data_IF_755350889798
#
_entry.id   IF_755350889798
#
_cell.length_a   1.000
_cell.length_b   1.000
_cell.length_c   1.000
_cell.angle_alpha   90.00
_cell.angle_beta   90.00
_cell.angle_gamma   90.00
#
_symmetry.space_group_name_H-M   'P 1'
#
loop_
_entity.id
_entity.type
_entity.pdbx_description
1 polymer ?
#
# COMPACT_ATOMS: atom_id res chain seq x y z
N UNK A 1 -13.93 -1.44 20.69
CA UNK A 1 -14.41 -0.81 19.00
C UNK A 1 -13.11 -0.72 18.60
N UNK A 2 -12.68 -1.24 17.51
CA UNK A 2 -11.13 -0.90 16.50
C UNK A 2 -11.85 -0.37 15.77
N UNK A 3 -11.12 1.42 15.29
CA UNK A 3 -11.36 1.66 13.64
C UNK A 3 -10.31 1.84 13.13
N UNK A 4 -10.05 1.57 11.48
CA UNK A 4 -8.95 1.64 10.80
C UNK A 4 -9.50 2.78 9.78
N UNK A 5 -8.69 3.55 9.16
CA UNK A 5 -8.37 4.26 7.95
C UNK A 5 -7.36 4.33 7.00
N UNK A 6 -7.84 4.54 5.99
CA UNK A 6 -6.82 4.56 5.07
C UNK A 6 -6.53 5.88 4.84
N UNK A 7 -5.11 5.90 4.66
CA UNK A 7 -4.31 7.40 4.59
C UNK A 7 -4.90 7.57 2.70
N UNK A 8 -4.82 8.78 2.06
CA UNK A 8 -4.92 9.41 0.38
C UNK A 8 -6.10 8.26 -0.15
N UNK A 9 -7.13 7.50 0.48
CA UNK A 9 -8.68 7.48 -0.55
C UNK A 9 -9.81 8.12 0.64
N UNK A 10 -10.50 8.98 -0.80
CA UNK A 10 -11.68 8.81 -0.38
C UNK A 10 -12.40 8.06 -0.33
N UNK A 11 -13.03 8.27 1.35
CA UNK A 11 -13.94 7.28 1.36
C UNK A 11 -15.35 8.12 2.43
N UNK A 12 -16.83 7.81 1.37
CA UNK A 12 -18.08 8.01 1.57
C UNK A 12 -17.90 7.80 3.25
N UNK A 13 -18.18 6.39 3.50
CA UNK A 13 -18.26 5.68 4.80
C UNK A 13 -17.20 4.80 5.68
N UNK A 14 -17.24 4.55 7.00
CA UNK A 14 -16.83 4.16 7.84
C UNK A 14 -17.03 2.73 7.45
N UNK A 15 -15.33 1.63 6.98
CA UNK A 15 -15.33 0.53 6.76
C UNK A 15 -15.52 -0.17 8.01
N UNK A 16 -16.55 -1.48 8.15
CA UNK A 16 -16.36 -2.07 9.53
C UNK A 16 -15.60 -3.38 9.49
N UNK A 17 -14.66 -3.56 10.34
CA UNK A 17 -13.99 -5.14 10.11
C UNK A 17 -14.19 -6.74 9.09
N UNK A 18 -15.41 -6.71 9.24
CA UNK A 18 -15.82 -7.72 8.99
C UNK A 18 -15.77 -7.76 7.05
N UNK A 19 -15.40 -6.65 6.62
CA UNK A 19 -15.21 -6.18 5.21
C UNK A 19 -14.13 -6.64 4.76
N UNK A 20 -13.20 -6.23 5.91
CA UNK A 20 -11.25 -6.68 5.23
C UNK A 20 -11.30 -8.32 5.30
N UNK A 21 -12.08 -9.07 5.32
CA UNK A 21 -12.17 -10.62 5.25
C UNK A 21 -12.87 -10.80 3.67
N UNK A 22 -14.07 -9.61 3.64
CA UNK A 22 -14.57 -10.34 2.39
C UNK A 22 -14.23 -9.49 1.36
N UNK A 23 -13.03 -8.90 1.48
CA UNK A 23 -12.58 -7.91 0.11
C UNK A 23 -11.14 -8.19 -0.09
N UNK A 24 -10.44 -9.30 -0.53
CA UNK A 24 -9.33 -9.39 -0.72
C UNK A 24 -8.34 -8.17 -1.10
N UNK A 25 -9.35 -6.80 -1.52
CA UNK A 25 -8.49 -6.04 -2.65
C UNK A 25 -7.67 -5.55 -0.97
N UNK A 26 -7.84 -5.40 -0.25
CA UNK A 26 -7.31 -4.78 0.74
C UNK A 26 -5.99 -5.36 1.08
N UNK A 27 -5.30 -6.62 0.79
CA UNK A 27 -4.52 -7.18 1.00
C UNK A 27 -3.41 -6.81 -0.12
N UNK A 28 -3.59 -5.75 -0.87
CA UNK A 28 -3.00 -5.57 -2.13
C UNK A 28 -2.03 -3.97 -1.42
N UNK A 29 -2.69 -3.64 -0.51
CA UNK A 29 -2.02 -2.19 -0.17
C UNK A 29 -0.78 -2.52 1.05
N UNK A 30 0.47 -1.93 0.60
CA UNK A 30 1.51 -1.85 1.30
C UNK A 30 1.32 -0.50 2.42
N UNK A 31 2.10 -1.54 3.65
CA UNK A 31 1.76 -0.68 4.90
C UNK A 31 0.81 -1.33 5.53
N UNK A 32 -0.11 -2.22 5.16
CA UNK A 32 -1.07 -2.72 6.02
C UNK A 32 -0.46 -3.14 7.32
N UNK A 33 -1.03 -3.14 8.37
CA UNK A 33 -0.92 -3.60 9.41
C UNK A 33 -2.51 -4.63 10.11
N UNK A 34 -1.85 -6.21 10.31
CA UNK A 34 -2.95 -7.26 10.83
C UNK A 34 -2.72 -7.71 12.33
N UNK A 35 -3.52 -8.02 12.37
CA UNK A 35 -3.81 -9.10 14.05
C UNK A 35 -3.21 -10.34 13.36
N UNK A 36 -2.41 -11.08 14.15
CA UNK A 36 -2.33 -12.71 13.42
C UNK A 36 -3.52 -13.58 13.95
N UNK A 37 -4.16 -13.47 14.55
CA UNK A 37 -5.88 -14.12 14.39
C UNK A 37 -6.30 -13.49 13.04
N UNK A 38 -6.71 -12.40 12.21
CA UNK A 38 -6.70 -11.86 10.89
C UNK A 38 -6.10 -12.43 10.01
N UNK A 39 -4.64 -12.72 9.78
CA UNK A 39 -3.93 -13.02 9.43
C UNK A 39 -4.07 -14.73 9.00
N UNK A 40 -4.45 -14.81 10.32
CA UNK A 40 -4.82 -16.89 10.33
C UNK A 40 -5.74 -16.84 9.17
N UNK A 41 -6.72 -16.48 9.44
CA UNK A 41 -8.42 -16.22 8.79
C UNK A 41 -8.46 -16.10 7.48
N UNK A 42 -7.35 -14.96 6.74
CA UNK A 42 -7.44 -14.64 5.61
C UNK A 42 -6.40 -15.76 4.46
N UNK A 43 -5.75 -16.36 5.26
CA UNK A 43 -5.06 -17.59 4.53
C UNK A 43 -3.62 -17.69 4.74
N UNK A 44 -3.48 -16.77 5.42
CA UNK A 44 -1.69 -16.49 6.17
C UNK A 44 -0.84 -16.07 4.76
N UNK A 45 -1.39 -14.68 3.93
CA UNK A 45 -0.43 -13.96 3.09
C UNK A 45 1.00 -14.36 3.08
N UNK A 46 1.70 -14.81 2.89
CA UNK A 46 3.36 -14.75 2.62
C UNK A 46 4.05 -13.40 2.56
N UNK A 47 3.32 -12.33 1.97
CA UNK A 47 3.63 -10.90 1.92
C UNK A 47 3.78 -9.83 3.12
N UNK A 48 2.88 -10.69 3.91
CA UNK A 48 3.12 -10.35 5.60
C UNK A 48 4.75 -10.54 6.36
N UNK A 49 5.24 -9.77 7.06
CA UNK A 49 6.35 -9.64 7.91
C UNK A 49 6.20 -9.32 9.27
N UNK A 50 6.38 -9.82 10.34
CA UNK A 50 6.53 -10.05 11.34
C UNK A 50 6.20 -8.38 12.34
N UNK A 51 5.42 -7.37 12.81
CA UNK A 51 5.74 -6.70 12.98
C UNK A 51 5.62 -5.96 14.39
N UNK A 52 5.13 -6.67 15.52
CA UNK A 52 4.74 -6.35 16.57
C UNK A 52 4.22 -7.62 17.27
N UNK A 53 4.23 -8.07 18.59
CA UNK A 53 3.84 -9.03 19.00
C UNK A 53 1.68 -8.84 18.52
N UNK A 54 1.86 -9.67 18.27
CA UNK A 54 0.31 -10.21 18.12
C UNK A 54 0.29 -10.17 16.50
N UNK A 55 1.29 -9.14 16.30
CA UNK A 55 0.96 -8.46 14.91
C UNK A 55 1.75 -8.43 13.51
N UNK A 56 1.19 -8.37 12.14
CA UNK A 56 2.01 -8.89 11.26
C UNK A 56 1.69 -7.31 10.23
N UNK A 57 2.78 -7.52 9.26
CA UNK A 57 2.57 -6.16 8.33
C UNK A 57 3.00 -6.35 7.17
N UNK A 58 2.42 -5.95 5.98
CA UNK A 58 2.63 -6.09 4.83
C UNK A 58 3.92 -4.90 4.13
N UNK A 59 5.07 -5.09 4.66
CA UNK A 59 5.95 -4.02 4.37
C UNK A 59 5.73 -2.85 3.27
N UNK A 60 5.68 -1.30 3.54
CA UNK A 60 6.20 -0.83 2.94
C UNK A 60 7.44 0.20 2.59
N UNK A 61 7.89 0.20 1.49
CA UNK A 61 9.23 0.57 0.93
C UNK A 61 9.32 1.53 0.82
N UNK A 62 8.60 2.59 1.03
CA UNK A 62 8.61 4.26 0.26
C UNK A 62 7.90 4.63 -1.16
N UNK A 63 7.16 5.66 -0.98
CA UNK A 63 6.76 6.04 -2.69
C UNK A 63 8.51 6.30 -3.43
N UNK A 64 8.13 5.58 -4.66
CA UNK A 64 9.22 5.90 -5.83
C UNK A 64 8.46 7.43 -6.41
N UNK A 65 9.53 8.19 -6.07
CA UNK A 65 9.62 8.97 -6.99
C UNK A 65 10.25 9.00 -8.20
N UNK A 66 8.90 9.47 -8.79
CA UNK A 66 9.39 9.19 -10.43
C UNK A 66 9.00 10.92 -11.38
N UNK A 67 10.42 11.64 -10.78
CA UNK A 67 10.52 13.13 -11.83
C UNK A 67 10.58 12.79 -13.27
N UNK A 68 10.72 12.16 -14.06
CA UNK A 68 10.50 12.54 -15.16
C UNK A 68 9.16 11.62 -15.82
N UNK A 69 8.06 11.26 -15.19
CA UNK A 69 6.69 11.12 -15.35
C UNK A 69 6.35 11.80 -14.93
N UNK A 70 6.66 13.13 -13.75
CA UNK A 70 5.51 14.01 -12.66
C UNK A 70 5.90 15.50 -13.44
N UNK A 71 7.53 15.45 -14.16
CA UNK A 71 7.84 17.22 -14.80
C UNK A 71 7.95 16.90 -15.91
N UNK A 72 7.13 17.35 -16.74
CA UNK A 72 7.30 17.89 -17.83
C UNK A 72 8.48 18.19 -18.30
N UNK A 73 9.19 19.34 -17.65
CA UNK A 73 10.55 19.72 -17.99
C UNK A 73 11.88 18.93 -17.46
N UNK A 74 11.65 18.07 -16.75
CA UNK A 74 12.85 17.31 -16.48
C UNK A 74 12.52 16.28 -17.83
N UNK A 75 11.51 15.61 -18.07
CA UNK A 75 11.64 14.90 -19.19
C UNK A 75 11.94 15.45 -20.80
N UNK A 76 11.38 16.63 -20.85
CA UNK A 76 12.11 17.28 -21.83
C UNK A 76 13.11 17.24 -22.04
N UNK A 77 14.07 17.61 -20.84
CA UNK A 77 15.59 17.98 -20.88
C UNK A 77 16.38 16.29 -21.28
N UNK A 78 15.40 15.25 -21.05
CA UNK A 78 16.19 13.60 -21.10
C UNK A 78 15.89 13.66 -22.11
N UNK A 79 14.52 13.78 -23.08
CA UNK A 79 14.51 13.68 -24.69
C UNK A 79 15.45 14.55 -25.63
N UNK A 80 15.78 15.76 -24.87
CA UNK A 80 16.88 16.79 -26.01
C UNK A 80 18.39 15.90 -25.68
N UNK A 81 18.79 15.31 -24.59
CA UNK A 81 19.97 14.75 -24.20
C UNK A 81 20.33 13.20 -25.10
N UNK A 82 19.01 12.89 -25.91
CA UNK A 82 18.90 12.10 -26.21
C UNK A 82 18.84 11.79 -27.73
N UNK A 83 18.59 13.05 -28.31
CA UNK A 83 18.62 13.49 -29.74
C UNK A 83 19.86 13.89 -29.90
N UNK A 84 20.83 14.49 -28.64
CA UNK A 84 21.81 14.92 -28.87
C UNK A 84 23.05 13.55 -29.28
N UNK A 85 23.14 12.33 -29.36
CA UNK A 85 23.06 11.01 -29.13
C UNK A 85 23.32 10.70 -30.55
#
# INVERSE_FOLDING_TARGET
>A
MFRYALVGVEVDEFRTYSKLIEDSAILSFSGLVLSKTIWAEIGKPSTCRDFSLGYVWKPYEGEVYKPLLVSSHLKNKLNELLVMK
#
